data_IF_128484580629
#
_entry.id   IF_128484580629
#
_cell.length_a   1.000
_cell.length_b   1.000
_cell.length_c   1.000
_cell.angle_alpha   90.00
_cell.angle_beta   90.00
_cell.angle_gamma   90.00
#
_symmetry.space_group_name_H-M   'P 1'
#
loop_
_entity.id
_entity.type
_entity.pdbx_description
1 polymer ?
#
# COMPACT_ATOMS: atom_id res chain seq x y z
N UNK A 1 5.60 13.42 5.65
CA UNK A 1 5.24 12.37 6.48
C UNK A 1 7.03 12.33 7.25
N UNK A 2 6.42 12.45 8.68
CA UNK A 2 7.87 12.26 9.75
C UNK A 2 7.53 10.80 9.94
N UNK A 3 9.28 9.72 10.09
CA UNK A 3 8.80 8.22 10.88
C UNK A 3 8.22 8.25 12.48
N UNK A 4 8.17 9.23 13.22
CA UNK A 4 7.61 9.27 14.35
C UNK A 4 6.07 9.00 14.18
N UNK A 5 5.28 9.88 13.08
CA UNK A 5 4.28 9.67 12.98
C UNK A 5 3.48 8.76 11.58
N UNK A 6 5.01 7.87 11.09
CA UNK A 6 4.07 6.72 10.14
C UNK A 6 4.63 5.66 11.29
N UNK A 7 5.49 5.71 12.91
CA UNK A 7 5.32 4.56 13.40
C UNK A 7 4.08 4.56 14.61
N UNK A 8 3.72 5.43 14.50
CA UNK A 8 2.56 6.23 15.36
C UNK A 8 1.08 5.19 14.65
N UNK A 9 0.98 5.21 13.16
CA UNK A 9 0.08 4.79 12.08
C UNK A 9 -0.07 3.28 12.55
N UNK A 10 1.70 2.79 12.39
CA UNK A 10 1.81 1.37 12.43
C UNK A 10 1.55 0.27 13.80
N UNK A 11 1.77 1.29 15.11
CA UNK A 11 1.00 1.01 16.55
C UNK A 11 -0.51 1.29 16.51
N UNK A 12 -1.24 2.17 15.73
CA UNK A 12 -2.10 2.61 16.12
C UNK A 12 -3.35 1.87 15.37
N UNK A 13 -3.12 1.53 14.24
CA UNK A 13 -3.58 1.28 13.07
C UNK A 13 -3.23 -0.62 12.26
N UNK A 14 -1.94 -0.23 12.36
CA UNK A 14 -1.86 -1.77 11.46
C UNK A 14 -1.47 -2.90 12.25
N UNK A 15 -0.98 -2.59 13.89
CA UNK A 15 -0.64 -4.01 14.24
C UNK A 15 -1.79 -4.21 14.70
N UNK A 16 -2.71 -3.71 15.38
CA UNK A 16 -4.29 -4.58 15.44
C UNK A 16 -4.90 -4.68 14.26
N UNK A 17 -4.79 -4.36 13.16
CA UNK A 17 -5.70 -4.92 12.12
C UNK A 17 -4.83 -5.94 11.70
N UNK A 18 -3.40 -6.22 11.89
CA UNK A 18 -3.01 -7.84 11.36
C UNK A 18 -2.97 -8.36 12.45
N UNK A 19 -2.97 -8.21 14.03
CA UNK A 19 -3.76 -9.55 14.78
C UNK A 19 -4.92 -9.75 14.66
N UNK A 20 -5.80 -9.16 14.10
CA UNK A 20 -7.38 -9.16 14.32
C UNK A 20 -7.26 -10.29 12.66
N UNK A 21 -6.33 -9.85 11.71
CA UNK A 21 -6.55 -10.37 10.26
C UNK A 21 -6.05 -11.96 10.11
N UNK A 22 -4.81 -11.71 10.90
CA UNK A 22 -3.97 -12.71 10.99
C UNK A 22 -3.05 -13.24 12.50
N UNK A 23 -4.47 -13.85 12.91
CA UNK A 23 -4.13 -14.31 14.90
C UNK A 23 -3.05 -15.59 15.05
N UNK A 24 -2.89 -15.55 13.86
CA UNK A 24 -1.91 -17.34 13.61
C UNK A 24 -0.33 -16.45 13.40
N UNK A 25 -0.10 -15.41 13.17
CA UNK A 25 1.09 -14.83 13.41
C UNK A 25 1.42 -14.62 11.57
N UNK A 26 0.68 -15.01 10.91
CA UNK A 26 1.22 -15.89 9.24
C UNK A 26 0.74 -14.67 8.28
N UNK A 27 0.37 -13.33 8.53
CA UNK A 27 0.37 -11.91 8.28
C UNK A 27 1.41 -11.57 7.55
N UNK A 28 1.39 -10.94 6.35
CA UNK A 28 2.87 -10.14 5.70
C UNK A 28 2.05 -9.03 5.46
N UNK A 29 2.97 -8.15 5.64
CA UNK A 29 3.23 -6.74 5.13
C UNK A 29 3.90 -6.30 4.44
N UNK A 30 3.16 -5.48 3.71
CA UNK A 30 4.18 -4.94 2.05
C UNK A 30 4.38 -3.26 2.41
N UNK A 31 5.26 -2.46 2.15
CA UNK A 31 5.33 -1.08 2.05
C UNK A 31 6.43 -0.91 1.02
N UNK A 32 6.90 0.60 0.76
CA UNK A 32 7.59 0.46 -0.30
C UNK A 32 9.09 1.09 0.82
N UNK A 33 9.74 1.74 -0.37
CA UNK A 33 10.93 1.87 0.25
C UNK A 33 11.11 3.50 0.55
N UNK A 34 10.35 4.65 0.84
CA UNK A 34 10.75 5.69 1.36
C UNK A 34 11.56 5.95 2.77
N UNK A 35 12.00 6.85 2.35
CA UNK A 35 12.72 7.18 3.59
C UNK A 35 12.58 7.44 4.70
N UNK A 36 10.99 7.72 5.46
CA UNK A 36 10.51 7.49 6.26
C UNK A 36 10.63 5.60 7.23
N UNK A 37 10.22 4.87 5.89
CA UNK A 37 9.44 3.51 6.59
C UNK A 37 10.57 3.09 6.94
N UNK A 38 12.15 3.09 5.91
CA UNK A 38 13.20 2.71 6.38
C UNK A 38 14.04 3.64 7.65
N UNK A 39 13.66 4.29 7.99
CA UNK A 39 14.24 4.73 9.56
C UNK A 39 14.04 4.20 10.61
N UNK A 40 15.34 3.96 11.46
CA UNK A 40 15.58 2.78 12.05
C UNK A 40 14.30 2.82 13.51
N UNK A 41 13.61 3.58 13.88
CA UNK A 41 13.14 3.39 14.63
C UNK A 41 11.63 2.85 13.88
N UNK A 42 11.71 3.21 12.84
CA UNK A 42 10.47 2.08 12.49
C UNK A 42 10.92 0.68 12.07
N UNK A 43 12.02 0.13 11.26
CA UNK A 43 12.22 -0.71 11.66
C UNK A 43 12.72 -1.75 13.07
N UNK A 44 13.41 -0.87 13.38
CA UNK A 44 13.82 -1.59 15.33
C UNK A 44 12.16 -1.86 15.59
N UNK A 45 10.91 -1.18 15.25
CA UNK A 45 9.79 -1.84 15.63
C UNK A 45 9.70 -3.02 14.97
N UNK A 46 9.64 -3.10 13.20
CA UNK A 46 9.29 -4.46 12.68
C UNK A 46 9.96 -5.75 13.36
N UNK A 47 11.38 -5.34 13.65
CA UNK A 47 12.02 -6.56 13.89
C UNK A 47 11.59 -7.13 14.94
N UNK A 48 10.82 -6.20 16.67
CA UNK A 48 10.79 -6.46 17.95
C UNK A 48 9.31 -7.23 17.49
N UNK A 49 8.84 -7.07 16.44
CA UNK A 49 7.45 -8.01 16.02
C UNK A 49 6.91 -8.90 14.94
N UNK A 50 8.47 -9.37 14.68
CA UNK A 50 8.49 -10.59 13.72
C UNK A 50 7.89 -11.61 13.73
N UNK A 51 7.17 -12.46 14.94
CA UNK A 51 6.89 -13.49 15.00
C UNK A 51 5.24 -13.05 14.94
N UNK A 52 4.80 -11.87 15.00
CA UNK A 52 3.32 -11.49 14.51
C UNK A 52 3.43 -11.40 13.58
N UNK A 53 3.45 -10.72 12.42
CA UNK A 53 3.55 -11.08 11.08
C UNK A 53 4.86 -9.99 10.68
N UNK A 54 4.75 -10.60 9.29
CA UNK A 54 6.33 -10.42 8.21
C UNK A 54 6.54 -8.90 7.60
N UNK A 55 7.38 -8.28 7.62
CA UNK A 55 7.68 -7.67 6.92
C UNK A 55 8.00 -8.07 5.48
N UNK A 56 7.97 -8.09 4.44
CA UNK A 56 8.52 -7.79 2.94
C UNK A 56 9.20 -7.30 2.58
N UNK A 57 10.25 -8.02 1.87
CA UNK A 57 11.37 -7.58 1.87
C UNK A 57 10.92 -6.68 0.42
N UNK A 58 10.99 -5.77 0.00
CA UNK A 58 10.51 -4.65 -1.40
C UNK A 58 12.11 -4.47 -1.82
N UNK A 59 11.86 -4.49 -3.33
CA UNK A 59 13.47 -4.26 -4.45
C UNK A 59 13.29 -2.55 -4.28
N UNK A 60 14.28 -2.21 -4.57
CA UNK A 60 14.10 -0.46 -4.53
C UNK A 60 13.50 0.05 -6.11
N UNK A 61 12.61 1.32 -6.07
CA UNK A 61 12.51 1.71 -7.45
C UNK A 61 11.44 0.61 -7.55
N UNK A 62 10.58 -0.16 -7.70
CA UNK A 62 9.30 -0.92 -8.03
C UNK A 62 8.47 -0.61 -7.85
N UNK A 63 7.89 0.69 -8.64
CA UNK A 63 6.63 1.18 -8.42
C UNK A 63 5.24 0.21 -9.13
N UNK A 64 5.61 -0.74 -10.31
CA UNK A 64 5.35 -1.61 -10.90
C UNK A 64 4.94 -2.82 -10.32
N UNK A 65 5.56 -3.15 -9.04
CA UNK A 65 5.14 -4.30 -8.13
C UNK A 65 4.20 -4.14 -6.63
N UNK A 66 4.27 -2.61 -7.04
CA UNK A 66 3.27 -2.02 -5.81
C UNK A 66 1.82 -1.89 -6.10
N UNK A 67 0.61 -2.56 -5.88
CA UNK A 67 -0.51 -2.77 -6.31
C UNK A 67 -1.27 -1.87 -5.97
N UNK A 68 -0.97 -0.72 -4.84
CA UNK A 68 -1.20 0.37 -4.36
C UNK A 68 -1.27 1.49 -5.23
N UNK A 69 0.02 1.65 -6.18
CA UNK A 69 -0.20 2.33 -7.18
C UNK A 69 -1.17 2.50 -8.26
N UNK A 70 -1.88 1.32 -8.59
CA UNK A 70 -3.15 1.06 -9.17
C UNK A 70 -4.32 1.44 -8.72
N UNK A 71 -4.18 1.37 -7.49
CA UNK A 71 -5.78 1.77 -6.61
C UNK A 71 -5.33 3.44 -6.51
N UNK A 72 -4.39 4.20 -6.29
CA UNK A 72 -4.22 5.63 -6.48
C UNK A 72 -4.69 6.03 -7.76
N UNK A 73 -4.29 4.93 -9.12
CA UNK A 73 -4.62 5.70 -10.30
C UNK A 73 -5.69 5.50 -10.77
N UNK A 74 -6.70 4.08 -10.31
CA UNK A 74 -7.89 4.07 -10.65
C UNK A 74 -8.63 5.57 -9.40
N UNK A 75 -8.70 5.52 -8.14
CA UNK A 75 -9.25 6.46 -7.25
C UNK A 75 -9.03 7.84 -8.09
N UNK A 76 -8.13 8.46 -8.70
CA UNK A 76 -7.36 9.32 -9.41
C UNK A 76 -8.46 10.05 -10.43
N UNK A 77 -8.74 8.37 -11.51
CA UNK A 77 -9.51 8.28 -12.91
C UNK A 77 -10.91 8.80 -12.60
N UNK A 78 -11.68 8.49 -11.21
CA UNK A 78 -12.55 8.67 -10.65
C UNK A 78 -13.20 10.03 -10.05
N UNK A 79 -12.06 10.24 -9.59
CA UNK A 79 -11.89 11.83 -8.86
C UNK A 79 -11.98 12.94 -10.37
N UNK A 80 -11.56 12.75 -11.11
CA UNK A 80 -11.25 13.58 -12.38
C UNK A 80 -12.48 13.37 -13.29
N UNK A 81 -12.72 12.26 -13.19
CA UNK A 81 -14.04 12.54 -13.84
C UNK A 81 -15.60 13.06 -13.13
N UNK A 82 -15.59 13.11 -11.94
CA UNK A 82 -16.28 13.99 -11.58
C UNK A 82 -16.73 15.56 -12.03
N UNK A 83 -18.05 15.69 -11.62
CA UNK A 83 -18.61 17.04 -12.40
C UNK A 83 -19.66 17.63 -11.28
N UNK A 84 -19.22 19.17 -11.09
CA UNK A 84 -18.07 20.06 -10.91
C UNK A 84 -16.45 19.36 -10.74
N UNK A 85 -15.90 19.79 -10.68
CA UNK A 85 -14.11 20.19 -10.08
C UNK A 85 -14.36 19.91 -8.39
N UNK A 86 -13.40 19.34 -7.76
CA UNK A 86 -13.61 19.86 -6.58
C UNK A 86 -13.29 21.04 -5.95
N UNK A 87 -13.99 21.99 -5.29
CA UNK A 87 -13.94 23.43 -5.15
C UNK A 87 -12.67 23.83 -4.27
N UNK A 88 -12.99 22.92 -3.34
CA UNK A 88 -12.06 23.03 -1.95
C UNK A 88 -11.43 21.73 -1.60
N UNK A 89 -10.67 21.18 -0.43
CA UNK A 89 -10.01 20.19 0.03
C UNK A 89 -10.94 19.86 1.37
N UNK A 90 -12.03 19.71 1.52
CA UNK A 90 -12.85 19.56 2.38
C UNK A 90 -13.82 18.61 1.45
N UNK A 91 -14.20 18.80 0.29
CA UNK A 91 -14.82 18.23 -0.89
C UNK A 91 -13.98 17.24 -1.52
N UNK A 92 -12.67 17.40 -1.86
CA UNK A 92 -11.82 16.34 -2.21
C UNK A 92 -11.57 15.18 -0.82
N UNK A 93 -11.64 15.56 -0.05
CA UNK A 93 -11.37 14.31 1.28
C UNK A 93 -12.64 13.73 0.82
N UNK A 94 -13.73 14.16 0.94
CA UNK A 94 -15.20 13.61 0.92
C UNK A 94 -14.94 12.25 -0.48
N UNK A 95 -15.54 13.00 -1.55
CA UNK A 95 -15.16 12.50 -2.24
C UNK A 95 -14.00 11.20 -3.02
N UNK A 96 -12.82 11.39 -2.25
CA UNK A 96 -11.53 10.64 -2.24
C UNK A 96 -12.42 9.35 -1.31
N UNK A 97 -12.84 9.78 -0.10
CA UNK A 97 -13.33 8.58 0.73
C UNK A 97 -14.50 7.85 -0.04
N UNK A 98 -15.64 8.70 -0.43
CA UNK A 98 -16.69 8.10 -1.41
C UNK A 98 -15.98 7.63 -2.56
N UNK A 99 -15.47 7.58 -2.96
CA UNK A 99 -14.68 6.76 -4.53
C UNK A 99 -13.85 5.34 -3.36
N UNK A 100 -13.44 5.39 -2.71
CA UNK A 100 -12.68 4.95 -1.90
C UNK A 100 -13.60 3.62 -1.32
N UNK A 101 -14.70 3.97 -0.22
CA UNK A 101 -15.40 3.14 -0.03
C UNK A 101 -16.56 2.37 -1.38
N UNK A 102 -16.45 2.74 -2.57
CA UNK A 102 -16.81 1.86 -3.62
C UNK A 102 -16.19 1.20 -4.14
N UNK A 103 -14.96 1.11 -3.92
CA UNK A 103 -14.02 0.29 -5.15
C UNK A 103 -14.77 -0.85 -4.26
N UNK A 104 -14.48 -2.08 -4.97
CA UNK A 104 -15.48 -3.22 -5.76
C UNK A 104 -14.16 -4.67 -4.71
N UNK A 105 -14.27 -4.89 -4.09
CA UNK A 105 -13.35 -6.21 -3.31
C UNK A 105 -13.24 -7.18 -4.51
N UNK A 106 -13.53 -7.07 -5.50
CA UNK A 106 -12.64 -7.76 -6.60
C UNK A 106 -11.89 -7.28 -7.52
N UNK A 107 -11.51 -5.86 -7.42
CA UNK A 107 -10.36 -5.37 -7.95
C UNK A 107 -9.22 -5.50 -6.98
N UNK A 108 -9.43 -5.63 -5.80
CA UNK A 108 -8.07 -5.93 -4.95
C UNK A 108 -7.65 -7.04 -5.09
N UNK A 109 -8.79 -8.18 -4.94
CA UNK A 109 -8.74 -9.71 -5.37
C UNK A 109 -7.77 -10.06 -6.60
N UNK A 110 -8.36 -9.04 -7.47
CA UNK A 110 -7.58 -9.30 -8.96
C UNK A 110 -6.04 -8.31 -9.31
N UNK A 111 -5.94 -7.42 -8.15
CA UNK A 111 -4.61 -7.08 -8.30
C UNK A 111 -3.59 -8.10 -7.32
N UNK A 112 -4.22 -8.23 -6.04
CA UNK A 112 -3.06 -9.85 -5.62
C UNK A 112 -3.10 -10.77 -6.37
N UNK A 113 -3.55 -11.22 -6.70
CA UNK A 113 -3.64 -12.47 -7.98
C UNK A 113 -2.75 -11.65 -9.32
N UNK A 114 -2.33 -10.81 -9.86
CA UNK A 114 -1.82 -10.43 -10.67
C UNK A 114 -0.27 -9.91 -10.01
N UNK A 115 0.34 -10.06 -8.36
CA UNK A 115 1.25 -9.90 -8.74
C UNK A 115 2.59 -11.10 -9.09
N UNK A 116 2.24 -12.31 -9.48
CA UNK A 116 3.02 -13.46 -9.77
C UNK A 116 3.41 -13.27 -11.44
N UNK A 117 1.88 -12.52 -11.97
CA UNK A 117 2.48 -11.69 -12.96
C UNK A 117 3.77 -10.86 -13.56
N UNK A 118 3.12 -9.62 -11.96
CA UNK A 118 4.22 -8.86 -12.49
C UNK A 118 5.94 -8.76 -12.21
N UNK A 119 5.76 -9.74 -10.97
CA UNK A 119 7.41 -10.82 -10.37
C UNK A 119 7.77 -11.03 -11.64
N UNK A 120 7.18 -11.60 -12.99
CA UNK A 120 7.22 -12.30 -13.62
C UNK A 120 8.10 -11.54 -14.85
N UNK A 121 7.40 -10.53 -14.96
CA UNK A 121 7.13 -9.22 -16.26
C UNK A 121 8.93 -8.23 -15.23
N UNK A 122 9.02 -7.93 -13.79
CA UNK A 122 10.29 -7.54 -13.96
C UNK A 122 11.46 -8.40 -13.83
N UNK A 123 11.20 -9.90 -13.75
CA UNK A 123 12.56 -10.98 -14.00
C UNK A 123 13.05 -10.67 -15.25
N UNK A 124 11.60 -10.85 -16.11
CA UNK A 124 12.28 -11.28 -17.75
C UNK A 124 12.91 -9.57 -18.38
N UNK A 125 12.19 -8.70 -17.61
CA UNK A 125 13.07 -7.38 -17.84
C UNK A 125 13.87 -7.07 -16.87
N UNK A 126 14.96 -7.88 -16.47
CA UNK A 126 16.33 -7.65 -15.63
C UNK A 126 16.12 -6.77 -14.66
N UNK A 127 15.12 -6.59 -14.41
CA UNK A 127 14.42 -5.41 -12.93
C UNK A 127 14.53 -4.03 -13.53
N UNK A 128 14.45 -3.78 -14.86
CA UNK A 128 13.48 -2.86 -15.51
C UNK A 128 12.41 -2.71 -15.94
N UNK A 129 11.92 -1.05 -15.97
CA UNK A 129 10.67 -1.02 -15.96
C UNK A 129 9.64 -2.28 -16.59
N UNK A 130 8.40 -2.20 -16.43
CA UNK A 130 7.71 -3.19 -17.28
C UNK A 130 6.08 -2.09 -17.40
N UNK A 131 5.43 -2.57 -17.92
CA UNK A 131 4.14 -2.45 -18.14
C UNK A 131 3.01 -2.18 -16.95
N UNK A 132 3.27 -2.30 -16.21
CA UNK A 132 2.20 -2.38 -14.30
C UNK A 132 2.56 -1.33 -14.20
#
# INVERSE_FOLDING_TARGET
MKAANYLQIITDQLHPYMTFVFPAGNGIFQQDNALFHKAQIVLEWFEKHTDEFYLMFWPPSSLDLNPMEHIWDVMERQLRAQTPPCPNISTFRDRCLDIWYKLSPVMYQKLVASMPRRVAAVFNAKGGATRY
#
